data_IF_327697923089
#
_entry.id   IF_327697923089
#
_cell.length_a   1.000
_cell.length_b   1.000
_cell.length_c   1.000
_cell.angle_alpha   90.00
_cell.angle_beta   90.00
_cell.angle_gamma   90.00
#
_symmetry.space_group_name_H-M   'P 1'
#
loop_
_entity.id
_entity.type
_entity.pdbx_description
1 polymer ?
#
# COMPACT_ATOMS: atom_id res chain seq x y z
N UNK A 1 3.66 41.74 -37.26
CA UNK A 1 4.35 40.60 -36.96
C UNK A 1 4.28 40.11 -36.09
N UNK A 2 4.82 40.62 -34.86
CA UNK A 2 4.53 40.15 -33.43
C UNK A 2 3.56 39.77 -32.53
N UNK A 3 2.37 40.50 -33.02
CA UNK A 3 1.40 40.18 -32.38
C UNK A 3 0.74 38.70 -33.43
N UNK A 4 1.02 38.08 -33.87
CA UNK A 4 -0.31 37.40 -35.07
C UNK A 4 1.11 36.54 -34.36
N UNK A 5 2.04 36.32 -34.04
CA UNK A 5 2.99 35.14 -33.48
C UNK A 5 2.68 34.89 -31.82
N UNK A 6 2.31 35.71 -31.05
CA UNK A 6 1.92 35.64 -30.02
C UNK A 6 0.58 35.12 -29.83
N UNK A 7 -0.40 35.57 -30.73
CA UNK A 7 -1.83 34.77 -30.52
C UNK A 7 -1.51 33.43 -30.84
N UNK A 8 -1.03 33.19 -31.81
CA UNK A 8 -0.53 31.84 -31.99
C UNK A 8 -0.01 30.77 -30.94
N UNK A 9 0.85 31.59 -30.24
CA UNK A 9 1.57 30.65 -28.79
C UNK A 9 0.62 30.41 -28.16
N UNK A 10 -0.48 31.79 -27.92
CA UNK A 10 -0.86 31.06 -27.01
C UNK A 10 -2.32 29.94 -27.02
N UNK A 11 -2.68 30.28 -28.48
CA UNK A 11 -3.54 29.25 -28.99
C UNK A 11 -3.34 27.71 -28.68
N UNK A 12 -1.55 27.77 -29.14
CA UNK A 12 -0.91 26.32 -28.39
C UNK A 12 -0.99 26.10 -26.96
N UNK A 13 -0.86 27.33 -26.17
CA UNK A 13 -1.02 26.60 -24.98
C UNK A 13 -2.40 27.07 -24.63
N UNK A 14 -3.40 27.09 -24.77
CA UNK A 14 -4.36 27.06 -24.46
C UNK A 14 -5.04 25.04 -24.63
N UNK A 15 -4.71 24.85 -25.86
CA UNK A 15 -4.66 23.61 -26.49
C UNK A 15 -3.41 22.44 -25.83
N UNK A 16 -2.85 22.63 -24.63
CA UNK A 16 -1.69 22.26 -24.32
C UNK A 16 -0.33 21.59 -24.92
N UNK A 17 -0.74 22.47 -26.36
CA UNK A 17 0.78 22.16 -26.96
C UNK A 17 1.89 22.77 -26.86
N UNK A 18 2.39 22.63 -25.56
CA UNK A 18 3.75 23.51 -24.72
C UNK A 18 4.55 23.53 -25.62
N UNK A 19 5.08 21.83 -26.18
CA UNK A 19 6.22 22.09 -26.74
C UNK A 19 6.46 23.23 -28.29
N UNK A 20 5.28 23.71 -28.79
CA UNK A 20 5.19 24.40 -29.78
C UNK A 20 5.08 25.92 -29.46
N UNK A 21 4.44 26.09 -28.05
CA UNK A 21 4.47 27.64 -27.70
C UNK A 21 5.37 27.83 -27.06
N UNK A 22 6.41 26.83 -26.46
CA UNK A 22 7.93 27.52 -25.67
C UNK A 22 9.26 28.35 -26.49
N UNK A 23 9.37 27.92 -27.85
CA UNK A 23 10.17 28.80 -28.11
C UNK A 23 9.87 30.12 -29.12
N UNK A 24 8.15 30.14 -29.04
CA UNK A 24 7.76 31.54 -29.52
C UNK A 24 7.87 32.62 -27.92
N UNK A 25 7.35 31.60 -27.22
CA UNK A 25 7.54 32.56 -25.39
C UNK A 25 8.69 32.87 -25.16
N UNK A 26 9.93 32.37 -25.88
CA UNK A 26 11.25 32.37 -24.90
C UNK A 26 11.38 33.84 -25.84
N UNK A 27 11.13 33.71 -27.43
CA UNK A 27 11.63 34.85 -28.04
C UNK A 27 11.48 36.22 -27.84
N UNK A 28 9.66 36.41 -27.31
CA UNK A 28 8.96 37.22 -26.86
C UNK A 28 9.83 37.68 -25.37
N UNK A 29 10.20 36.79 -24.42
CA UNK A 29 10.70 37.03 -23.06
C UNK A 29 11.88 37.59 -23.66
N UNK A 30 12.56 37.55 -24.35
CA UNK A 30 14.04 38.35 -24.97
C UNK A 30 13.76 39.89 -24.46
N UNK A 31 12.79 39.84 -25.67
CA UNK A 31 12.15 41.22 -26.08
C UNK A 31 11.29 42.26 -24.67
N UNK A 32 11.21 41.58 -23.49
CA UNK A 32 10.06 41.64 -22.69
C UNK A 32 9.84 40.77 -21.44
N UNK A 33 11.57 40.83 -20.59
CA UNK A 33 11.81 39.71 -19.30
C UNK A 33 11.46 40.39 -18.32
N UNK A 34 10.78 41.48 -18.51
CA UNK A 34 10.01 41.76 -16.74
C UNK A 34 7.91 41.27 -16.79
N UNK A 35 7.71 41.13 -18.34
CA UNK A 35 6.37 40.70 -18.34
C UNK A 35 5.89 39.15 -16.82
N UNK A 36 5.02 39.16 -16.62
CA UNK A 36 4.41 38.31 -15.82
C UNK A 36 3.77 36.98 -16.30
N UNK A 37 3.32 37.52 -17.44
CA UNK A 37 2.49 36.94 -18.26
C UNK A 37 3.51 36.06 -19.31
N UNK A 38 4.48 36.55 -19.85
CA UNK A 38 5.39 35.48 -20.83
C UNK A 38 6.09 34.95 -19.62
N UNK A 39 6.47 35.37 -18.22
CA UNK A 39 7.28 34.82 -17.44
C UNK A 39 6.78 33.30 -17.19
N UNK A 40 5.21 33.47 -16.88
CA UNK A 40 4.22 32.02 -16.84
C UNK A 40 4.04 31.60 -17.55
N UNK A 41 4.04 32.15 -18.93
CA UNK A 41 3.51 30.91 -20.29
C UNK A 41 4.88 30.50 -20.69
N UNK A 42 6.17 30.69 -20.32
CA UNK A 42 7.30 30.04 -20.83
C UNK A 42 7.84 29.04 -19.23
N UNK A 43 7.49 29.70 -18.49
CA UNK A 43 8.06 28.67 -16.98
C UNK A 43 6.86 27.49 -17.46
N UNK A 44 5.40 28.05 -17.33
CA UNK A 44 4.84 26.50 -17.63
C UNK A 44 4.70 25.89 -18.44
N UNK A 45 5.14 25.50 -19.95
CA UNK A 45 5.92 25.25 -21.43
C UNK A 45 7.09 24.93 -20.56
N UNK A 46 7.94 25.31 -20.35
CA UNK A 46 8.91 24.40 -19.65
C UNK A 46 8.68 23.22 -18.15
N UNK A 47 7.89 24.01 -17.51
CA UNK A 47 7.29 22.60 -16.66
C UNK A 47 6.85 21.19 -17.45
N UNK A 48 5.73 21.64 -18.26
CA UNK A 48 4.89 21.09 -19.37
C UNK A 48 6.12 19.98 -19.88
N UNK A 49 6.82 20.42 -20.67
CA UNK A 49 8.05 19.64 -21.43
C UNK A 49 8.78 18.89 -20.62
N UNK A 50 9.18 18.64 -19.05
CA UNK A 50 9.87 18.12 -18.43
C UNK A 50 11.00 18.54 -18.09
N UNK A 51 11.43 19.86 -18.24
CA UNK A 51 12.50 21.24 -17.53
C UNK A 51 12.17 21.54 -16.16
N UNK A 52 11.43 21.01 -15.24
CA UNK A 52 11.14 21.42 -13.90
C UNK A 52 11.89 22.51 -13.54
N UNK A 53 13.08 22.32 -13.33
CA UNK A 53 14.31 23.04 -12.88
C UNK A 53 14.74 24.39 -13.40
N UNK A 54 14.28 24.20 -14.90
CA UNK A 54 14.33 25.46 -15.34
C UNK A 54 13.29 26.74 -15.17
N UNK A 55 12.03 25.96 -15.08
CA UNK A 55 10.87 26.09 -15.01
C UNK A 55 10.74 27.47 -13.90
N UNK A 56 11.45 27.14 -12.82
CA UNK A 56 11.26 28.18 -11.57
C UNK A 56 11.36 29.42 -11.26
N UNK A 57 12.86 30.08 -12.06
CA UNK A 57 12.79 31.63 -12.24
C UNK A 57 11.91 32.22 -12.76
N UNK A 58 11.31 31.82 -13.97
CA UNK A 58 10.61 32.44 -15.09
C UNK A 58 9.15 32.22 -13.58
N UNK A 59 8.46 30.86 -13.01
CA UNK A 59 7.24 31.03 -12.14
C UNK A 59 7.30 31.88 -10.97
N UNK A 60 8.87 32.00 -10.57
CA UNK A 60 9.08 32.75 -9.57
C UNK A 60 8.15 34.56 -9.94
N UNK A 61 9.21 35.05 -11.16
CA UNK A 61 8.90 36.21 -11.97
C UNK A 61 7.15 36.41 -12.18
N UNK A 62 6.59 35.29 -12.39
CA UNK A 62 5.53 35.37 -12.77
C UNK A 62 4.46 35.86 -11.49
N UNK A 63 4.99 34.99 -10.43
CA UNK A 63 4.17 35.24 -9.14
C UNK A 63 4.55 37.07 -8.60
N UNK A 64 5.85 36.98 -8.30
CA UNK A 64 6.14 38.43 -8.28
C UNK A 64 5.55 39.43 -9.28
N UNK A 65 4.98 39.07 -10.04
CA UNK A 65 3.72 40.18 -10.40
C UNK A 65 2.70 39.61 -10.97
N UNK A 66 1.77 39.05 -9.69
CA UNK A 66 0.87 38.92 -9.15
C UNK A 66 -0.04 37.50 -10.27
N UNK A 67 0.66 37.14 -11.00
CA UNK A 67 -0.13 36.66 -12.31
C UNK A 67 -0.59 34.91 -11.11
N UNK A 68 -1.72 34.90 -11.08
CA UNK A 68 -2.75 34.29 -10.39
C UNK A 68 -2.56 32.58 -10.70
N UNK A 69 -2.42 32.22 -11.51
CA UNK A 69 -2.21 30.64 -12.28
C UNK A 69 -0.63 30.47 -12.06
N UNK A 70 0.24 31.29 -11.76
CA UNK A 70 1.46 30.72 -11.48
C UNK A 70 1.98 30.26 -9.90
N UNK A 71 0.68 30.54 -9.06
CA UNK A 71 1.00 30.03 -7.54
C UNK A 71 0.92 28.54 -7.33
N UNK A 72 -0.02 28.30 -8.46
CA UNK A 72 -0.45 26.57 -7.84
C UNK A 72 0.49 25.76 -8.71
N UNK A 73 1.05 26.57 -10.24
CA UNK A 73 2.39 26.07 -10.47
C UNK A 73 3.69 25.97 -9.95
N UNK A 74 3.91 26.72 -8.91
CA UNK A 74 4.57 27.03 -7.65
C UNK A 74 4.52 26.14 -6.60
N UNK A 75 3.27 25.73 -6.17
CA UNK A 75 2.76 25.26 -5.09
C UNK A 75 3.25 23.30 -5.53
N UNK A 76 2.88 22.95 -6.88
CA UNK A 76 3.16 21.78 -7.34
C UNK A 76 4.87 21.95 -7.32
N UNK A 77 5.16 22.32 -8.12
CA UNK A 77 7.18 22.10 -7.90
C UNK A 77 7.38 22.40 -6.87
N UNK A 78 7.02 22.94 -5.62
CA UNK A 78 7.43 22.55 -3.89
C UNK A 78 7.21 21.47 -3.14
N UNK A 79 5.92 21.11 -3.92
CA UNK A 79 5.68 19.79 -3.42
C UNK A 79 6.20 18.74 -3.90
N UNK A 80 6.58 18.77 -5.61
CA UNK A 80 7.55 17.81 -6.04
C UNK A 80 9.06 17.22 -5.43
N UNK A 81 9.32 19.14 -5.25
CA UNK A 81 10.76 19.20 -4.30
C UNK A 81 10.50 18.58 -2.59
N UNK A 82 9.71 18.49 -2.06
CA UNK A 82 9.43 18.12 -0.73
C UNK A 82 9.32 19.30 0.52
N UNK A 83 9.34 20.36 -0.83
CA UNK A 83 8.86 22.03 0.18
C UNK A 83 7.27 21.85 0.79
N UNK A 84 6.83 21.43 1.76
CA UNK A 84 5.61 21.17 2.17
C UNK A 84 5.59 22.82 2.40
N UNK A 85 6.46 23.31 3.08
CA UNK A 85 5.85 24.67 3.67
C UNK A 85 5.45 25.83 2.70
N UNK A 86 6.22 25.82 1.67
CA UNK A 86 6.48 26.65 0.08
C UNK A 86 5.23 26.16 -0.60
N UNK A 87 5.11 25.07 -0.61
CA UNK A 87 4.29 24.74 -1.54
C UNK A 87 2.47 25.21 -0.91
N UNK A 88 2.53 24.69 0.33
CA UNK A 88 1.02 25.39 1.15
C UNK A 88 1.18 26.69 1.21
N UNK A 89 1.60 27.67 1.03
CA UNK A 89 1.78 28.87 1.15
C UNK A 89 1.40 29.29 -0.25
N UNK A 90 1.92 28.85 -1.24
CA UNK A 90 1.63 28.87 -2.72
C UNK A 90 0.07 28.52 -2.82
N UNK A 91 0.04 27.25 -2.69
CA UNK A 91 -1.52 27.02 -3.19
C UNK A 91 -2.54 27.95 -1.66
N UNK A 92 -2.16 28.36 -0.98
CA UNK A 92 -3.33 29.10 -0.27
C UNK A 92 -3.18 30.51 -1.48
N UNK A 93 -2.38 31.52 -1.37
CA UNK A 93 -1.82 32.46 -2.35
C UNK A 93 -2.78 32.06 -3.59
N UNK A 94 -2.67 30.72 -4.15
CA UNK A 94 -3.56 30.77 -5.19
C UNK A 94 -4.83 30.83 -5.04
N UNK A 95 -5.52 29.97 -3.95
CA UNK A 95 -6.80 29.95 -3.51
C UNK A 95 -7.77 31.38 -2.91
N UNK A 96 -6.74 32.05 -2.86
CA UNK A 96 -7.17 33.42 -2.34
C UNK A 96 -7.45 34.61 -3.27
N UNK A 97 -7.21 33.54 -5.08
CA UNK A 97 -7.34 34.38 -6.27
C UNK A 97 -8.45 34.13 -7.13
N UNK A 98 -8.26 32.89 -7.05
CA UNK A 98 -9.42 32.26 -8.07
C UNK A 98 -10.48 31.98 -7.05
N UNK A 99 -11.42 32.11 -8.19
CA UNK A 99 -13.13 32.28 -8.06
C UNK A 99 -13.40 30.74 -7.45
N UNK A 100 -14.07 31.07 -6.22
CA UNK A 100 -14.13 29.23 -5.62
C UNK A 100 -15.40 28.74 -6.68
N UNK A 101 -15.98 29.36 -7.69
CA UNK A 101 -16.77 28.03 -8.69
C UNK A 101 -15.98 27.64 -9.62
N UNK A 102 -14.66 27.94 -9.82
CA UNK A 102 -13.80 27.44 -10.63
C UNK A 102 -13.72 26.05 -10.16
N UNK A 103 -13.26 24.93 -11.32
CA UNK A 103 -13.03 23.52 -10.72
C UNK A 103 -11.47 23.67 -10.34
N UNK A 104 -10.34 24.08 -10.88
CA UNK A 104 -9.12 24.15 -9.67
C UNK A 104 -9.76 24.42 -8.42
N UNK A 105 -10.52 25.39 -7.94
CA UNK A 105 -10.74 26.04 -6.37
C UNK A 105 -10.32 24.34 -5.80
N UNK A 106 -11.39 23.35 -5.34
CA UNK A 106 -11.76 22.28 -4.97
C UNK A 106 -10.44 21.66 -5.35
N UNK A 107 -10.02 21.32 -6.41
CA UNK A 107 -8.61 20.45 -6.75
C UNK A 107 -7.60 21.06 -5.95
N UNK A 108 -7.13 22.04 -5.73
CA UNK A 108 -6.34 22.99 -5.23
C UNK A 108 -6.15 23.12 -3.85
N UNK A 109 -7.77 23.20 -2.92
CA UNK A 109 -7.57 22.96 -1.92
C UNK A 109 -7.78 21.82 -1.12
N UNK A 110 -8.25 20.57 -2.14
CA UNK A 110 -7.87 19.04 -1.70
C UNK A 110 -6.07 19.05 -1.69
N UNK A 111 -5.36 19.64 -2.39
CA UNK A 111 -4.23 19.18 -2.31
C UNK A 111 -3.41 20.17 -1.51
N UNK A 112 -3.92 21.17 -1.32
CA UNK A 112 -3.31 22.36 -0.01
C UNK A 112 -3.45 21.34 1.35
N UNK A 113 -4.89 20.76 1.74
CA UNK A 113 -5.66 19.85 2.94
C UNK A 113 -4.30 18.76 2.89
N UNK A 114 -3.96 17.86 1.96
CA UNK A 114 -3.29 17.03 1.75
C UNK A 114 -1.75 17.04 2.07
N UNK A 115 -1.01 17.93 1.56
CA UNK A 115 -0.15 18.61 1.90
C UNK A 115 0.10 19.14 3.54
N UNK A 116 -0.75 19.95 4.02
CA UNK A 116 -1.06 20.39 5.74
C UNK A 116 -1.15 19.00 6.40
N UNK A 117 -1.66 17.90 5.96
CA UNK A 117 -2.06 16.54 6.39
C UNK A 117 -0.19 15.65 6.66
N UNK A 118 0.27 15.56 5.35
CA UNK A 118 1.34 14.78 5.39
C UNK A 118 2.58 15.64 6.12
N UNK A 119 2.61 17.05 6.07
CA UNK A 119 3.32 17.67 7.15
C UNK A 119 3.57 17.60 8.32
N UNK A 120 1.98 17.54 8.80
CA UNK A 120 1.91 16.84 10.24
C UNK A 120 3.02 15.37 10.87
N UNK A 121 3.31 14.87 9.66
CA UNK A 121 3.84 13.35 9.99
C UNK A 121 5.28 13.45 9.88
N UNK A 122 6.04 14.58 8.52
CA UNK A 122 6.86 14.57 8.31
C UNK A 122 8.02 15.15 9.22
N UNK A 123 7.24 16.45 10.09
CA UNK A 123 7.66 16.88 10.98
C UNK A 123 7.54 15.75 12.30
N UNK A 124 7.33 14.86 12.50
CA UNK A 124 7.79 14.12 13.43
C UNK A 124 8.00 12.31 13.65
N UNK A 125 8.92 12.35 12.12
CA UNK A 125 9.24 11.16 11.73
C UNK A 125 10.16 10.52 12.63
N UNK A 126 9.60 9.34 13.15
CA UNK A 126 10.95 8.96 14.56
C UNK A 126 12.36 8.25 13.92
N UNK A 127 13.23 8.18 14.92
CA UNK A 127 14.28 7.52 14.58
C UNK A 127 14.36 6.17 15.02
N UNK A 128 14.58 5.04 13.75
CA UNK A 128 14.33 3.38 14.04
C UNK A 128 15.31 3.39 13.42
N UNK A 129 15.83 1.73 14.18
CA UNK A 129 16.76 1.16 14.01
C UNK A 129 15.93 -0.01 13.32
N UNK A 130 16.13 0.10 11.91
CA UNK A 130 15.64 -1.12 10.75
C UNK A 130 17.14 -2.38 10.81
N UNK A 131 17.00 -3.71 10.81
CA UNK A 131 17.85 -4.50 10.82
C UNK A 131 18.18 -5.42 10.31
N UNK A 132 16.66 -5.75 9.54
CA UNK A 132 16.28 -6.30 8.38
C UNK A 132 15.21 -6.65 8.30
N UNK A 133 14.44 -6.81 6.49
CA UNK A 133 13.01 -7.16 5.80
C UNK A 133 13.19 -8.25 5.27
N UNK A 134 12.22 -8.78 5.02
CA UNK A 134 11.65 -9.66 4.10
C UNK A 134 10.74 -9.46 3.30
N UNK A 135 10.43 -9.73 2.16
CA UNK A 135 9.10 -9.67 1.31
C UNK A 135 8.91 -10.96 1.41
N UNK A 136 6.92 -10.88 1.42
CA UNK A 136 6.91 -12.53 1.42
C UNK A 136 5.39 -12.17 1.24
N UNK A 137 4.77 -13.40 0.42
CA UNK A 137 3.09 -13.82 -0.09
C UNK A 137 2.27 -13.11 1.10
N UNK A 138 1.42 -12.64 0.64
CA UNK A 138 0.23 -11.61 2.05
C UNK A 138 -0.25 -12.87 2.32
N UNK A 139 -0.60 -14.29 2.31
CA UNK A 139 -0.94 -16.06 2.65
C UNK A 139 0.05 -15.97 3.47
N UNK A 140 1.38 -16.02 3.34
CA UNK A 140 2.62 -16.77 4.31
C UNK A 140 2.62 -15.54 5.53
N UNK A 141 1.57 -14.60 5.49
CA UNK A 141 2.72 -13.22 6.45
C UNK A 141 2.53 -13.40 7.89
N UNK A 142 1.91 -14.34 8.61
CA UNK A 142 1.90 -14.87 10.11
C UNK A 142 3.25 -15.55 10.12
N UNK A 143 3.83 -16.95 9.06
CA UNK A 143 4.70 -17.45 9.21
C UNK A 143 6.09 -16.88 9.20
N UNK A 144 6.05 -15.57 8.65
CA UNK A 144 7.19 -14.56 8.60
C UNK A 144 7.68 -14.00 9.57
N UNK A 145 6.79 -13.86 10.99
CA UNK A 145 7.16 -12.83 11.74
C UNK A 145 7.75 -14.19 13.20
N UNK A 146 8.97 -14.18 13.24
CA UNK A 146 9.59 -14.72 13.90
C UNK A 146 10.01 -14.22 15.35
N UNK A 147 8.56 -14.72 16.11
CA UNK A 147 8.30 -14.27 17.64
C UNK A 147 8.75 -15.17 18.62
N UNK A 148 9.47 -14.93 19.59
CA UNK A 148 9.77 -16.00 20.84
C UNK A 148 8.68 -16.43 21.54
N UNK A 149 8.78 -17.98 22.06
CA UNK A 149 7.38 -18.42 22.84
C UNK A 149 6.85 -17.13 23.62
N UNK A 150 7.56 -16.53 23.87
CA UNK A 150 7.00 -15.73 25.38
C UNK A 150 5.91 -14.21 24.26
N UNK A 151 6.09 -14.25 23.03
CA UNK A 151 5.54 -13.55 23.03
C UNK A 151 3.95 -14.21 22.47
N UNK A 152 3.53 -14.86 22.49
CA UNK A 152 1.88 -15.80 22.30
C UNK A 152 2.33 -15.91 20.76
N UNK A 153 0.96 -16.34 20.36
CA UNK A 153 0.69 -16.37 19.11
C UNK A 153 0.05 -15.70 18.16
N UNK A 154 0.40 -15.40 16.93
CA UNK A 154 -0.40 -14.78 15.62
C UNK A 154 -0.90 -15.45 14.10
N UNK A 155 -2.55 -15.03 14.39
CA UNK A 155 -2.62 -16.50 13.36
C UNK A 155 -4.37 -15.72 12.49
N UNK A 156 -4.75 -15.98 11.47
CA UNK A 156 -6.09 -15.73 11.25
C UNK A 156 -6.84 -16.08 12.31
N UNK A 157 -8.28 -15.23 12.65
CA UNK A 157 -8.82 -15.46 13.42
C UNK A 157 -9.54 -16.82 13.23
N UNK A 158 -10.06 -17.43 12.44
CA UNK A 158 -10.64 -18.49 11.94
C UNK A 158 -9.60 -19.81 12.34
N UNK A 159 -8.04 -19.67 11.95
CA UNK A 159 -7.34 -20.82 12.61
C UNK A 159 -6.91 -20.95 13.82
N UNK A 160 -7.77 -20.08 14.59
CA UNK A 160 -7.24 -19.87 16.20
C UNK A 160 -8.91 -19.61 17.20
N UNK A 161 -9.99 -19.51 16.48
CA UNK A 161 -11.10 -19.75 17.10
C UNK A 161 -11.92 -20.52 16.60
N UNK A 162 -11.52 -21.17 15.19
CA UNK A 162 -12.46 -21.80 14.23
C UNK A 162 -14.10 -21.42 14.20
N UNK A 163 -14.81 -21.97 13.46
CA UNK A 163 -16.04 -21.68 12.98
C UNK A 163 -16.32 -20.62 12.03
N UNK A 164 -17.46 -19.59 12.23
CA UNK A 164 -17.76 -19.07 10.78
C UNK A 164 -17.21 -17.19 11.55
N UNK A 165 -16.27 -17.14 11.62
CA UNK A 165 -15.58 -15.87 11.57
C UNK A 165 -15.18 -15.00 9.83
N UNK A 166 -14.90 -13.60 10.01
CA UNK A 166 -14.78 -13.13 8.87
C UNK A 166 -13.05 -13.82 8.08
N UNK A 167 -13.07 -13.83 7.22
CA UNK A 167 -12.06 -14.40 6.21
C UNK A 167 -10.75 -13.32 6.49
N UNK A 168 -10.82 -11.89 6.59
CA UNK A 168 -9.60 -10.98 6.68
C UNK A 168 -9.34 -10.82 8.24
N UNK A 169 -10.23 -11.51 9.26
CA UNK A 169 -10.08 -11.75 10.88
C UNK A 169 -8.79 -11.84 10.92
N UNK A 170 -7.78 -11.21 11.82
CA UNK A 170 -6.81 -11.24 12.62
C UNK A 170 -6.71 -11.48 13.77
N UNK A 171 -6.35 -12.57 14.80
CA UNK A 171 -5.98 -12.51 15.66
C UNK A 171 -4.40 -12.80 17.06
N UNK A 172 -4.53 -12.39 18.00
CA UNK A 172 -3.33 -12.87 18.60
C UNK A 172 -3.88 -13.47 20.14
N UNK A 173 -3.10 -14.19 20.24
CA UNK A 173 -3.24 -15.17 21.32
C UNK A 173 -2.07 -15.14 22.67
N UNK A 174 -2.47 -15.13 23.89
CA UNK A 174 -1.55 -14.01 24.85
C UNK A 174 -1.00 -15.69 24.73
N UNK A 175 0.85 -15.31 25.72
CA UNK A 175 1.68 -16.66 25.70
C UNK A 175 0.76 -17.78 27.01
N UNK A 176 0.33 -17.84 27.89
CA UNK A 176 -0.31 -18.61 29.09
C UNK A 176 -1.54 -19.04 28.07
N UNK A 177 -1.91 -18.36 26.58
CA UNK A 177 -3.63 -19.09 25.79
C UNK A 177 -4.52 -18.61 26.46
N UNK A 178 -4.37 -17.59 27.57
CA UNK A 178 -5.52 -17.66 27.97
C UNK A 178 -6.63 -16.64 27.57
N UNK A 179 -5.91 -15.58 26.75
CA UNK A 179 -7.08 -14.84 26.58
C UNK A 179 -6.71 -14.52 25.02
N UNK A 180 -7.14 -14.36 24.23
CA UNK A 180 -7.30 -14.17 22.47
C UNK A 180 -7.67 -12.95 22.69
N UNK A 181 -7.23 -11.99 21.77
CA UNK A 181 -7.60 -10.43 20.69
C UNK A 181 -7.67 -10.65 19.43
N UNK A 182 -9.23 -10.37 18.81
CA UNK A 182 -8.94 -10.74 17.43
C UNK A 182 -10.05 -9.35 16.69
N UNK A 183 -10.25 -9.78 15.13
CA UNK A 183 -11.01 -8.95 14.36
C UNK A 183 -11.88 -9.91 13.73
N UNK A 184 -13.07 -9.28 14.27
CA UNK A 184 -14.25 -10.23 13.03
C UNK A 184 -15.27 -8.70 12.75
N UNK A 185 -15.74 -8.97 11.85
CA UNK A 185 -17.04 -8.26 11.78
C UNK A 185 -18.24 -7.74 11.93
N UNK A 186 -18.74 -6.60 12.75
CA UNK A 186 -19.43 -6.67 13.56
C UNK A 186 -21.10 -6.66 13.21
N UNK A 187 -21.88 -6.11 14.18
CA UNK A 187 -23.93 -6.24 13.08
C UNK A 187 -23.77 -5.08 11.97
N UNK A 188 -22.89 -4.17 11.82
CA UNK A 188 -22.74 -3.03 10.47
C UNK A 188 -22.22 -3.38 9.76
N UNK A 189 -21.42 -4.16 9.48
CA UNK A 189 -20.58 -4.92 8.66
C UNK A 189 -19.07 -4.09 8.81
N UNK A 190 -18.60 -3.22 9.46
CA UNK A 190 -17.30 -2.91 10.11
C UNK A 190 -16.33 -3.98 10.34
N UNK A 191 -15.17 -4.29 10.19
CA UNK A 191 -14.08 -4.88 10.94
C UNK A 191 -13.96 -4.19 12.96
N UNK A 192 -14.11 -4.80 13.31
CA UNK A 192 -13.68 -4.19 15.11
C UNK A 192 -13.41 -5.57 15.66
N UNK A 193 -12.59 -5.29 16.59
CA UNK A 193 -11.60 -5.64 17.34
C UNK A 193 -12.66 -6.35 18.54
N UNK A 194 -12.05 -7.61 19.34
CA UNK A 194 -12.93 -8.18 20.51
C UNK A 194 -11.92 -9.10 21.08
N UNK A 195 -12.46 -9.04 22.49
CA UNK A 195 -11.27 -10.51 23.19
C UNK A 195 -12.24 -11.12 23.88
N UNK A 196 -11.83 -12.80 23.90
CA UNK A 196 -11.77 -13.21 25.09
C UNK A 196 -11.33 -14.20 25.68
N UNK A 197 -11.78 -14.52 26.95
CA UNK A 197 -10.84 -15.54 28.00
C UNK A 197 -11.12 -16.62 28.02
N UNK A 198 -10.52 -17.94 28.04
CA UNK A 198 -10.47 -19.45 28.08
C UNK A 198 -11.02 -19.38 29.77
N UNK A 199 -12.18 -20.15 29.53
CA UNK A 199 -12.91 -20.40 30.33
C UNK A 199 -12.71 -22.07 30.43
N UNK A 200 -13.05 -23.23 31.49
CA UNK A 200 -12.95 -24.53 32.11
C UNK A 200 -12.67 -24.99 30.24
N UNK A 201 -13.99 -24.97 29.37
CA UNK A 201 -14.32 -25.87 28.29
C UNK A 201 -14.46 -24.79 27.37
N UNK A 202 -14.39 -23.79 27.34
CA UNK A 202 -15.12 -22.75 25.68
C UNK A 202 -14.26 -21.60 26.10
N UNK A 203 -14.32 -20.76 25.44
CA UNK A 203 -13.99 -19.54 25.33
C UNK A 203 -15.84 -18.21 25.76
N UNK A 204 -15.13 -17.49 26.66
CA UNK A 204 -16.23 -16.50 27.05
C UNK A 204 -16.95 -15.49 25.76
N UNK A 205 -17.79 -15.06 26.21
CA UNK A 205 -18.68 -14.43 25.04
C UNK A 205 -17.62 -13.30 24.49
N UNK A 206 -17.84 -13.02 23.49
CA UNK A 206 -16.84 -12.11 22.85
C UNK A 206 -17.13 -10.59 23.69
N UNK A 207 -16.17 -9.84 23.93
CA UNK A 207 -16.15 -8.66 24.42
C UNK A 207 -15.54 -7.46 23.38
N UNK A 208 -16.19 -6.07 22.33
CA UNK A 208 -15.80 -5.34 22.20
C UNK A 208 -14.68 -4.80 22.57
N UNK A 209 -13.58 -4.29 22.18
CA UNK A 209 -12.89 -3.18 22.61
C UNK A 209 -13.09 -1.74 22.60
N UNK A 210 -13.67 -0.84 23.46
CA UNK A 210 -14.11 0.07 23.51
C UNK A 210 -13.23 1.28 23.37
N UNK A 211 -13.35 2.09 22.34
CA UNK A 211 -12.84 3.61 22.49
C UNK A 211 -12.13 3.42 21.68
N UNK A 212 -11.54 2.46 20.47
CA UNK A 212 -11.17 2.51 19.42
C UNK A 212 -11.16 3.89 18.48
N UNK A 213 -10.58 4.06 17.58
CA UNK A 213 -11.21 5.24 16.64
C UNK A 213 -11.82 4.70 15.47
N UNK A 214 -12.53 5.58 14.81
CA UNK A 214 -13.91 5.18 13.73
C UNK A 214 -12.98 3.89 12.46
N UNK A 215 -13.38 3.63 12.09
CA UNK A 215 -13.23 2.68 10.61
C UNK A 215 -13.03 1.13 11.75
N UNK A 216 -12.09 0.58 10.15
CA UNK A 216 -11.99 -1.03 10.36
C UNK A 216 -11.23 -1.08 11.51
N UNK A 217 -11.03 -1.80 11.91
CA UNK A 217 -9.84 -2.25 13.12
C UNK A 217 -9.48 -4.13 12.50
N UNK A 218 -7.77 -3.94 12.55
CA UNK A 218 -7.72 -5.51 12.47
C UNK A 218 -6.22 -5.55 13.46
N UNK A 219 -5.36 -6.45 13.03
CA UNK A 219 -4.24 -6.79 13.18
C UNK A 219 -3.49 -6.66 14.98
N UNK A 220 -4.70 -7.22 15.91
CA UNK A 220 -4.45 -6.75 17.41
C UNK A 220 -2.79 -7.49 18.21
N UNK A 221 -2.27 -6.98 18.72
CA UNK A 221 -1.38 -7.37 19.26
C UNK A 221 -1.05 -6.66 20.59
N UNK A 222 -1.32 -7.49 21.43
CA UNK A 222 -0.80 -7.12 22.95
C UNK A 222 0.55 -7.11 23.94
N UNK A 223 1.12 -6.51 24.42
CA UNK A 223 2.37 -6.32 25.08
C UNK A 223 2.19 -7.03 26.38
N UNK A 224 3.55 -7.62 26.99
CA UNK A 224 3.01 -8.13 27.76
C UNK A 224 3.07 -7.82 29.35
N UNK A 225 2.86 -6.36 29.33
CA UNK A 225 2.49 -5.66 30.30
C UNK A 225 0.17 -5.96 30.27
N UNK A 226 -0.08 -6.49 29.54
CA UNK A 226 -1.39 -7.26 29.50
C UNK A 226 -2.60 -5.89 29.00
N UNK A 227 -1.96 -4.84 28.91
CA UNK A 227 -2.83 -3.32 28.76
C UNK A 227 -2.45 -2.55 27.51
N UNK A 228 -1.28 -2.43 27.09
CA UNK A 228 -0.84 -1.94 25.72
C UNK A 228 -1.06 -2.65 24.82
N UNK A 229 -2.08 -1.83 23.35
CA UNK A 229 -2.08 -2.98 22.48
C UNK A 229 -2.11 -2.12 21.46
N UNK A 230 -1.29 -2.78 20.43
CA UNK A 230 -1.18 -2.38 18.91
C UNK A 230 -1.98 -3.08 18.13
N UNK A 231 -2.72 -1.77 16.92
CA UNK A 231 -3.72 -2.71 16.19
C UNK A 231 -3.34 -1.93 14.91
N UNK A 232 -3.95 -2.49 13.87
CA UNK A 232 -4.19 -1.48 12.99
C UNK A 232 -5.53 -1.27 12.08
N UNK A 233 -5.75 -0.06 12.17
CA UNK A 233 -6.92 0.94 11.46
C UNK A 233 -6.68 1.65 10.50
N UNK A 234 -8.21 1.43 9.75
CA UNK A 234 -8.24 2.36 8.30
C UNK A 234 -8.83 3.83 8.77
N UNK A 235 -8.74 4.56 9.90
CA UNK A 235 -9.46 5.66 10.28
C UNK A 235 -9.25 7.10 8.90
N UNK A 236 -9.81 7.58 8.28
CA UNK A 236 -9.85 8.83 7.70
C UNK A 236 -8.79 9.59 7.82
N UNK A 237 -8.09 9.89 9.23
CA UNK A 237 -7.28 10.91 9.58
C UNK A 237 -5.72 10.30 9.33
N UNK A 238 -6.02 9.13 8.68
CA UNK A 238 -4.18 8.17 9.35
C UNK A 238 -3.36 8.74 7.89
N UNK A 239 -2.67 8.04 7.32
CA UNK A 239 -1.58 8.28 6.52
C UNK A 239 -2.64 7.64 4.98
N UNK A 240 -3.03 6.86 5.31
CA UNK A 240 -2.61 5.41 3.82
C UNK A 240 -4.25 4.97 4.48
N UNK A 241 -3.97 3.81 3.69
CA UNK A 241 -5.36 2.42 3.99
C UNK A 241 -5.39 2.07 5.57
N UNK A 242 -4.51 0.98 5.83
CA UNK A 242 -4.61 0.82 7.43
C UNK A 242 -3.18 1.55 8.25
N UNK A 243 -3.01 1.97 8.78
CA UNK A 243 -2.09 2.42 9.69
C UNK A 243 -2.22 1.95 11.02
N UNK A 244 -1.10 1.74 11.33
CA UNK A 244 -0.68 1.69 12.87
C UNK A 244 -1.11 2.22 14.03
N UNK A 245 -1.87 1.51 14.96
CA UNK A 245 -2.31 2.69 16.33
C UNK A 245 -1.48 1.69 17.21
N UNK A 246 -1.25 2.29 18.52
CA UNK A 246 -1.14 2.04 20.00
C UNK A 246 -1.89 2.65 20.77
N UNK A 247 -2.69 1.97 22.16
CA UNK A 247 -3.41 2.21 22.70
C UNK A 247 -3.53 1.45 24.33
N UNK A 248 -3.91 2.02 25.25
CA UNK A 248 -3.78 1.45 26.38
C UNK A 248 -5.20 1.10 26.56
N UNK A 249 -5.70 0.44 27.88
CA UNK A 249 -6.70 -0.18 28.51
C UNK A 249 -6.75 0.56 29.93
N UNK A 250 -7.67 0.82 29.86
CA UNK A 250 -8.05 1.73 31.47
C UNK A 250 -9.27 1.26 31.78
N UNK A 251 -8.37 0.66 32.83
CA UNK A 251 -9.59 -0.64 34.26
C UNK A 251 -10.63 0.04 34.86
N UNK A 252 -10.01 1.52 35.12
CA UNK A 252 -11.26 2.82 35.86
C UNK A 252 -12.38 3.24 35.22
N UNK A 253 -12.22 3.39 33.71
CA UNK A 253 -13.30 3.54 32.91
C UNK A 253 -13.74 2.19 31.70
N UNK A 254 -13.16 1.31 32.30
CA UNK A 254 -13.58 0.32 31.27
C UNK A 254 -13.40 -0.01 29.90
N UNK A 255 -12.40 0.99 29.13
CA UNK A 255 -12.22 1.16 27.49
C UNK A 255 -10.51 1.88 27.48
N UNK A 256 -10.18 1.49 26.56
CA UNK A 256 -9.04 2.11 25.60
C UNK A 256 -9.27 3.66 25.59
N UNK A 257 -7.92 4.16 26.08
CA UNK A 257 -7.11 5.20 25.78
C UNK A 257 -7.49 5.90 24.39
N UNK A 258 -7.41 7.03 23.92
CA UNK A 258 -7.49 7.76 22.86
C UNK A 258 -5.93 7.15 22.25
N UNK A 259 -6.32 6.22 20.95
CA UNK A 259 -5.38 5.76 20.28
C UNK A 259 -4.26 6.55 19.63
N UNK A 260 -3.02 6.52 19.80
CA UNK A 260 -2.04 7.33 19.47
C UNK A 260 -1.88 6.71 17.85
N UNK A 261 -1.65 7.09 16.67
CA UNK A 261 -1.01 6.92 15.32
C UNK A 261 0.47 6.50 15.25
N UNK A 262 1.12 5.49 15.37
CA UNK A 262 2.44 5.21 15.24
C UNK A 262 3.24 6.83 14.39
N UNK A 263 2.47 6.95 13.54
CA UNK A 263 3.67 7.75 12.49
C UNK A 263 4.24 7.04 11.88
N UNK A 264 5.36 8.47 10.98
CA UNK A 264 6.46 7.49 10.26
C UNK A 264 7.71 7.40 10.57
N UNK A 265 8.23 6.26 10.59
CA UNK A 265 8.46 5.95 9.39
C UNK A 265 7.29 4.04 9.38
N UNK A 266 6.65 4.23 10.70
CA UNK A 266 5.87 2.94 10.89
C UNK A 266 4.55 2.75 9.59
N UNK A 267 4.24 4.04 9.94
CA UNK A 267 2.66 4.17 8.99
C UNK A 267 3.11 4.77 7.57
N UNK A 268 2.61 4.64 6.31
CA UNK A 268 2.71 4.84 5.74
C UNK A 268 1.42 5.86 4.65
N UNK A 269 1.44 6.08 3.24
CA UNK A 269 0.35 6.10 2.14
C UNK A 269 -0.22 4.54 1.38
N UNK A 270 0.48 3.59 1.96
CA UNK A 270 0.03 2.45 1.52
C UNK A 270 -1.08 1.60 2.97
N UNK A 271 -1.04 0.47 3.01
CA UNK A 271 -1.35 0.15 4.09
C UNK A 271 -0.02 -0.97 5.03
N UNK A 272 -0.09 -0.24 6.39
CA UNK A 272 0.53 -1.23 7.64
C UNK A 272 -0.15 -1.72 8.47
N UNK A 273 0.33 -2.77 8.54
CA UNK A 273 -0.40 -3.90 8.99
C UNK A 273 0.53 -4.35 10.50
N UNK A 274 0.15 -5.00 10.90
CA UNK A 274 0.85 -5.99 12.35
C UNK A 274 1.92 -5.67 12.59
N UNK A 275 1.89 -4.92 14.08
CA UNK A 275 2.58 -4.31 15.05
C UNK A 275 3.22 -5.41 15.61
N UNK A 276 4.64 -6.37 16.33
CA UNK A 276 4.48 -6.93 17.02
C UNK A 276 5.86 -6.62 17.84
N UNK A 277 6.07 -6.85 18.98
CA UNK A 277 6.95 -6.33 19.74
C UNK A 277 7.39 -7.62 21.03
N UNK A 278 8.95 -8.06 20.69
CA UNK A 278 9.68 -9.38 21.63
C UNK A 278 10.18 -8.71 22.56
N UNK A 279 9.66 -8.23 23.41
CA UNK A 279 10.39 -7.58 24.46
C UNK A 279 11.85 -7.96 25.45
N UNK A 280 11.81 -9.69 25.19
CA UNK A 280 12.59 -10.51 25.95
C UNK A 280 14.08 -10.41 25.26
N UNK A 281 13.35 -10.56 23.73
CA UNK A 281 14.65 -10.08 22.39
C UNK A 281 15.06 -8.89 22.14
N UNK A 282 14.25 -8.16 22.84
CA UNK A 282 14.36 -6.50 22.10
C UNK A 282 14.49 -6.28 20.98
N UNK A 283 13.47 -7.26 19.95
CA UNK A 283 12.39 -6.89 17.97
C UNK A 283 11.56 -6.60 18.41
N UNK A 284 11.49 -5.80 17.27
CA UNK A 284 10.07 -5.83 16.91
C UNK A 284 9.74 -6.00 15.23
N UNK A 285 8.82 -6.10 14.98
CA UNK A 285 8.08 -6.39 13.23
C UNK A 285 6.95 -5.51 13.47
N UNK A 286 7.02 -5.00 11.91
CA UNK A 286 5.78 -4.03 11.13
C UNK A 286 5.84 -4.78 9.71
N UNK A 287 4.96 -4.84 9.37
CA UNK A 287 4.16 -5.11 7.70
C UNK A 287 3.46 -4.03 7.17
N UNK A 288 4.27 -3.96 5.79
CA UNK A 288 3.78 -2.96 4.90
C UNK A 288 3.65 -3.72 3.71
N UNK A 289 3.08 -3.02 2.73
CA UNK A 289 2.32 -2.84 1.53
C UNK A 289 2.85 -2.19 0.60
N UNK A 290 3.87 -0.97 1.40
CA UNK A 290 4.60 0.25 0.69
C UNK A 290 5.40 -0.54 -0.26
N UNK A 291 5.06 0.08 -1.83
CA UNK A 291 6.13 -0.19 -2.65
C UNK A 291 6.27 -1.60 -2.97
N UNK A 292 5.50 -2.41 -2.57
CA UNK A 292 5.26 -3.87 -3.21
C UNK A 292 4.47 -4.10 -4.50
N UNK A 293 4.56 -5.04 -5.06
CA UNK A 293 3.91 -5.81 -6.26
C UNK A 293 2.15 -5.98 -5.17
N UNK A 294 0.92 -5.73 -6.13
CA UNK A 294 -0.46 -6.93 -5.72
C UNK A 294 -0.26 -8.02 -4.83
N UNK A 295 -0.20 -7.94 -3.92
CA UNK A 295 -0.37 -9.52 -3.16
C UNK A 295 0.86 -10.14 -2.51
N UNK A 296 2.05 -8.80 -1.78
CA UNK A 296 3.06 -9.01 -1.34
C UNK A 296 3.04 -8.29 -0.44
N UNK A 297 3.90 -8.27 0.88
CA UNK A 297 4.00 -7.36 1.86
C UNK A 297 5.73 -7.62 2.33
N UNK A 298 5.87 -6.47 2.62
CA UNK A 298 7.36 -6.38 3.32
C UNK A 298 7.11 -6.26 5.06
N UNK A 299 7.48 -7.14 5.53
CA UNK A 299 8.23 -7.52 7.15
C UNK A 299 9.28 -6.58 7.80
N UNK A 300 9.35 -5.16 8.07
CA UNK A 300 10.74 -5.18 8.51
C UNK A 300 10.95 -5.38 9.90
N UNK A 301 12.24 -5.53 10.47
CA UNK A 301 12.38 -5.92 11.51
C UNK A 301 13.53 -5.17 12.08
N UNK A 302 12.53 -4.44 13.65
CA UNK A 302 13.48 -2.96 14.06
C UNK A 302 13.71 -3.55 15.63
N UNK A 303 14.58 -2.36 16.62
CA UNK A 303 14.68 -2.30 17.64
C UNK A 303 14.11 -1.31 18.24
N UNK A 304 12.99 -1.82 19.46
CA UNK A 304 12.27 -0.96 20.28
C UNK A 304 12.99 -0.23 20.96
N UNK A 305 12.68 0.70 21.21
CA UNK A 305 13.27 1.91 22.01
C UNK A 305 12.19 2.35 23.09
N UNK A 306 12.73 2.69 23.95
CA UNK A 306 12.06 2.99 25.55
C UNK A 306 11.12 4.34 25.36
N UNK A 307 12.13 4.97 24.14
CA UNK A 307 11.48 6.32 24.07
C UNK A 307 11.63 6.77 22.77
N UNK A 308 10.25 7.41 21.92
CA UNK A 308 10.34 8.02 20.75
C UNK A 308 11.71 9.17 20.41
N UNK A 309 12.30 8.64 19.79
CA UNK A 309 13.22 10.15 19.14
C UNK A 309 12.91 10.58 17.87
N UNK A 310 12.76 11.63 17.86
CA UNK A 310 12.11 12.13 16.26
C UNK A 310 13.59 12.99 15.54
N UNK A 311 13.20 13.20 14.67
CA UNK A 311 14.32 14.09 13.40
C UNK A 311 14.05 15.87 14.20
N UNK A 312 14.97 16.00 13.95
CA UNK A 312 14.60 17.69 13.89
C UNK A 312 14.51 18.42 13.29
N UNK A 313 13.04 18.61 12.81
CA UNK A 313 12.84 18.97 11.09
C UNK A 313 13.34 20.12 10.74
N UNK A 314 13.59 21.17 11.84
CA UNK A 314 14.36 22.52 11.42
C UNK A 314 15.80 22.38 11.12
N UNK A 315 16.31 21.44 11.85
CA UNK A 315 17.88 21.28 11.65
C UNK A 315 18.64 20.03 10.19
N UNK A 316 17.44 18.92 10.26
CA UNK A 316 17.36 18.16 9.10
C UNK A 316 17.46 18.46 7.63
N UNK A 317 18.00 17.66 7.08
CA UNK A 317 17.48 18.82 5.73
C UNK A 317 16.47 17.50 5.15
N UNK A 318 15.34 18.26 4.54
CA UNK A 318 14.27 17.30 4.44
C UNK A 318 14.00 16.18 3.56
N UNK A 319 15.08 16.24 2.60
CA UNK A 319 15.38 14.89 1.91
C UNK A 319 15.96 13.85 2.81
N UNK A 320 16.50 14.21 3.71
CA UNK A 320 16.89 12.61 4.64
C UNK A 320 15.28 12.58 5.50
N UNK A 321 14.99 13.45 5.96
CA UNK A 321 13.78 13.28 6.66
C UNK A 321 13.04 12.07 5.86
N UNK A 322 12.87 12.60 4.15
CA UNK A 322 11.79 11.99 3.55
C UNK A 322 12.53 10.28 3.28
N UNK A 323 13.65 10.01 3.25
CA UNK A 323 14.44 9.15 2.82
C UNK A 323 14.32 7.97 4.54
N UNK A 324 14.47 8.75 5.28
CA UNK A 324 13.90 8.40 6.91
C UNK A 324 12.37 7.43 7.14
N UNK A 325 11.09 8.29 6.68
CA UNK A 325 10.51 7.97 6.48
C UNK A 325 9.45 6.98 5.87
N UNK A 326 10.43 7.03 4.51
CA UNK A 326 10.09 6.08 3.54
C UNK A 326 10.95 4.44 3.72
N UNK A 327 11.90 4.68 4.90
CA UNK A 327 12.73 3.36 4.80
C UNK A 327 13.71 3.37 3.30
N UNK A 328 13.74 4.33 2.92
CA UNK A 328 14.56 4.28 1.56
C UNK A 328 16.12 3.27 1.52
N UNK A 329 16.35 3.14 2.84
CA UNK A 329 17.93 2.21 3.14
C UNK A 329 17.69 1.89 4.52
N UNK A 330 17.69 0.52 4.57
CA UNK A 330 17.82 0.24 5.91
C UNK A 330 19.23 0.66 6.70
N UNK A 331 20.40 0.18 5.66
CA UNK A 331 22.12 0.88 6.16
C UNK A 331 21.80 2.40 7.01
N UNK A 332 21.03 3.24 6.04
CA UNK A 332 20.96 4.58 6.71
C UNK A 332 20.24 4.91 7.90
N UNK A 333 19.77 3.47 8.36
CA UNK A 333 19.08 3.49 9.96
C UNK A 333 19.75 2.82 10.55
N UNK A 334 20.70 2.16 10.59
CA UNK A 334 21.64 1.40 11.56
C UNK A 334 23.22 2.07 12.03
N UNK A 335 22.69 3.47 12.83
CA UNK A 335 24.11 4.30 13.40
C UNK A 335 24.46 3.80 14.35
N UNK A 336 23.53 3.00 14.90
CA UNK A 336 24.75 2.80 16.43
C UNK A 336 24.90 1.05 16.09
N UNK A 337 26.43 0.09 15.96
CA UNK A 337 26.60 -0.66 15.13
C UNK A 337 26.48 -1.99 16.36
N UNK A 338 26.67 -1.35 17.87
CA UNK A 338 26.59 -2.66 18.72
C UNK A 338 25.19 -2.86 19.04
N UNK A 339 24.16 -1.77 19.08
CA UNK A 339 22.84 -1.98 18.84
C UNK A 339 22.09 -3.26 17.58
N UNK A 340 22.73 -2.61 16.52
CA UNK A 340 22.21 -3.80 15.44
C UNK A 340 23.28 -4.77 15.57
N UNK A 341 24.16 -5.13 16.28
CA UNK A 341 24.97 -6.78 16.24
C UNK A 341 23.99 -7.39 16.92
N UNK A 342 23.88 -6.56 18.10
CA UNK A 342 23.31 -7.43 18.97
C UNK A 342 21.38 -8.21 19.14
N UNK A 343 21.05 -6.72 17.75
CA UNK A 343 19.87 -7.29 17.92
C UNK A 343 19.62 -8.63 16.54
N UNK A 344 20.96 -8.44 15.45
CA UNK A 344 20.84 -9.71 14.71
C UNK A 344 21.25 -10.73 14.91
N UNK A 345 21.80 -10.95 16.26
CA UNK A 345 21.86 -11.85 17.03
C UNK A 345 21.05 -12.64 17.74
N UNK A 346 19.84 -11.82 18.42
CA UNK A 346 18.70 -12.00 19.22
C UNK A 346 17.81 -12.92 17.40
N UNK A 347 18.26 -12.11 16.58
CA UNK A 347 17.13 -12.73 15.12
C UNK A 347 17.63 -14.10 14.90
N UNK A 348 18.90 -14.42 15.00
CA UNK A 348 19.66 -15.57 14.22
C UNK A 348 19.20 -16.60 15.50
N UNK A 349 19.11 -16.32 16.56
CA UNK A 349 18.73 -17.28 17.82
C UNK A 349 17.50 -17.59 17.29
N UNK A 350 16.45 -16.84 17.13
CA UNK A 350 15.05 -17.20 17.03
C UNK A 350 15.26 -18.09 15.29
N UNK A 351 15.82 -17.66 14.50
CA UNK A 351 15.72 -18.61 13.46
C UNK A 351 16.20 -19.68 13.50
N UNK A 352 16.89 -20.35 14.03
CA UNK A 352 17.19 -21.58 14.76
C UNK A 352 15.92 -22.56 15.15
N UNK A 353 15.36 -21.87 16.27
CA UNK A 353 14.73 -22.67 16.40
C UNK A 353 13.45 -22.94 15.68
N UNK A 354 12.97 -21.98 14.91
CA UNK A 354 11.90 -22.17 14.20
C UNK A 354 11.84 -22.61 12.38
N UNK A 355 13.07 -23.66 12.59
CA UNK A 355 12.78 -25.01 11.33
C UNK A 355 11.63 -25.67 11.20
N UNK A 356 10.90 -24.80 10.36
CA UNK A 356 9.39 -25.38 9.45
C UNK A 356 10.02 -25.94 8.37
N UNK A 357 9.90 -27.10 8.21
CA UNK A 357 10.47 -28.06 7.56
C UNK A 357 9.17 -27.69 5.95
N UNK A 358 10.24 -27.29 5.09
CA UNK A 358 9.48 -26.49 3.74
C UNK A 358 8.86 -27.98 3.04
N UNK A 359 7.46 -28.19 2.92
CA UNK A 359 6.89 -28.94 2.89
C UNK A 359 7.62 -28.58 0.90
N UNK A 360 8.00 -29.47 0.41
CA UNK A 360 8.25 -29.30 -1.36
C UNK A 360 6.85 -29.24 -1.45
N UNK A 361 6.64 -28.17 -2.15
CA UNK A 361 5.16 -27.53 -2.97
C UNK A 361 5.33 -28.44 -4.09
N UNK A 362 4.02 -29.27 -4.30
CA UNK A 362 3.68 -29.36 -5.38
C UNK A 362 3.11 -28.48 -6.88
N UNK A 363 2.35 -27.25 -5.93
CA UNK A 363 1.86 -26.02 -6.34
C UNK A 363 1.72 -25.22 -5.22
N UNK A 364 1.21 -24.22 -5.82
CA UNK A 364 0.22 -22.59 -4.98
C UNK A 364 -1.10 -22.41 -5.80
N UNK A 365 -2.29 -22.83 -4.43
CA UNK A 365 -3.58 -21.94 -4.93
C UNK A 365 -3.90 -21.54 -4.11
N UNK A 366 -4.23 -20.20 -3.91
CA UNK A 366 -4.50 -19.23 -2.99
C UNK A 366 -6.43 -19.19 -2.57
N UNK A 367 -6.47 -19.63 -1.85
CA UNK A 367 -7.95 -19.84 -1.72
C UNK A 367 -8.41 -18.37 -0.93
N UNK A 368 -7.84 -17.52 0.19
CA UNK A 368 -7.83 -16.78 0.68
C UNK A 368 -6.76 -15.81 1.14
N UNK A 369 -6.72 -14.80 1.45
CA UNK A 369 -5.20 -13.48 2.18
C UNK A 369 -4.77 -14.36 3.08
N UNK A 370 -4.75 -15.13 3.97
CA UNK A 370 -4.26 -16.29 4.67
C UNK A 370 -4.13 -17.73 4.71
N UNK A 371 -4.84 -18.29 3.11
CA UNK A 371 -5.03 -19.59 3.46
C UNK A 371 -4.81 -20.32 2.04
N UNK A 372 -3.08 -20.97 1.70
CA UNK A 372 -2.93 -21.29 0.59
C UNK A 372 -2.71 -22.94 0.52
N UNK A 373 -3.04 -23.29 -0.71
CA UNK A 373 -3.00 -24.88 -0.70
C UNK A 373 -1.48 -25.25 -1.39
N UNK A 374 -1.38 -26.07 -0.80
CA UNK A 374 0.51 -26.89 -1.48
C UNK A 374 0.62 -28.03 -1.94
N UNK A 375 -1.00 -28.85 -1.57
CA UNK A 375 -0.78 -29.99 -2.12
C UNK A 375 -2.52 -30.79 -2.46
N UNK A 376 -2.64 -31.52 -2.90
CA UNK A 376 -3.91 -32.20 -3.36
C UNK A 376 -4.58 -32.11 -1.96
N UNK A 377 -4.00 -33.17 -1.05
CA UNK A 377 -4.13 -33.21 0.42
C UNK A 377 -5.01 -32.01 1.15
N UNK A 378 -4.54 -30.51 0.84
CA UNK A 378 -4.92 -29.68 1.88
C UNK A 378 -6.95 -29.53 1.66
N UNK A 379 -7.13 -30.15 0.20
CA UNK A 379 -8.34 -29.51 -0.09
C UNK A 379 -9.44 -30.21 1.17
N UNK A 380 -10.37 -29.58 1.34
CA UNK A 380 -11.37 -30.19 2.50
C UNK A 380 -12.89 -30.39 1.70
N UNK A 381 -13.01 -30.12 0.56
CA UNK A 381 -13.59 -30.51 -0.15
C UNK A 381 -13.32 -31.27 -1.65
N UNK A 382 -13.46 -33.21 -1.51
CA UNK A 382 -13.66 -33.46 -2.87
C UNK A 382 -13.94 -33.13 -3.82
N UNK A 383 -14.92 -32.26 -3.91
CA UNK A 383 -15.60 -31.55 -5.25
C UNK A 383 -14.53 -30.59 -5.68
N UNK A 384 -14.30 -29.62 -5.12
CA UNK A 384 -13.49 -28.90 -4.83
C UNK A 384 -11.85 -28.77 -5.69
N UNK A 385 -11.66 -29.98 -5.00
CA UNK A 385 -10.25 -30.98 -5.36
C UNK A 385 -10.46 -31.64 -6.96
N UNK A 386 -11.66 -32.13 -7.27
CA UNK A 386 -11.28 -32.62 -8.83
C UNK A 386 -11.62 -31.26 -9.66
N UNK A 387 -12.49 -30.16 -8.88
CA UNK A 387 -12.42 -29.07 -9.96
C UNK A 387 -11.22 -28.24 -10.31
N UNK A 388 -10.03 -28.34 -9.10
CA UNK A 388 -9.13 -27.77 -9.22
C UNK A 388 -8.27 -28.74 -10.47
N UNK A 389 -8.06 -30.08 -10.53
CA UNK A 389 -7.38 -30.84 -11.24
C UNK A 389 -8.28 -30.95 -12.42
N UNK A 390 -9.56 -30.30 -13.03
CA UNK A 390 -10.05 -30.22 -14.28
C UNK A 390 -9.57 -29.19 -14.58
N UNK A 391 -9.69 -27.85 -13.84
CA UNK A 391 -8.74 -26.75 -14.00
C UNK A 391 -7.64 -26.41 -14.10
N UNK A 392 -6.59 -27.29 -13.83
CA UNK A 392 -5.06 -27.43 -14.47
C UNK A 392 -5.04 -28.03 -15.45
N UNK A 393 -6.15 -29.79 -16.29
CA UNK A 393 -5.98 -30.02 -17.08
C UNK A 393 -6.43 -29.34 -18.52
N UNK A 394 -7.75 -28.34 -17.67
CA UNK A 394 -8.17 -27.16 -18.94
C UNK A 394 -6.74 -25.91 -19.26
N UNK A 395 -6.00 -25.75 -18.23
CA UNK A 395 -4.80 -24.78 -18.79
C UNK A 395 -3.81 -25.52 -19.70
N UNK A 396 -3.60 -27.09 -19.49
CA UNK A 396 -2.70 -27.57 -20.12
C UNK A 396 -3.48 -27.43 -21.54
N UNK A 397 -4.89 -28.09 -21.73
CA UNK A 397 -5.89 -28.01 -23.46
C UNK A 397 -5.69 -26.29 -24.05
N UNK A 398 -5.78 -25.52 -22.87
CA UNK A 398 -6.25 -24.26 -23.59
C UNK A 398 -4.57 -23.19 -24.67
N UNK A 399 -3.15 -24.13 -23.52
CA UNK A 399 -2.10 -23.85 -24.07
C UNK A 399 -1.63 -24.79 -25.02
N UNK A 400 -2.32 -25.82 -25.34
CA UNK A 400 -2.18 -26.72 -26.54
C UNK A 400 -3.00 -26.16 -27.85
N UNK A 401 -3.87 -25.90 -27.91
CA UNK A 401 -4.98 -25.40 -28.52
C UNK A 401 -4.56 -23.86 -29.17
N UNK A 402 -3.84 -23.02 -28.04
CA UNK A 402 -3.51 -21.77 -28.52
C UNK A 402 -2.22 -21.87 -29.30
N UNK A 403 -1.82 -23.24 -29.50
CA UNK A 403 -0.19 -23.32 -30.44
C UNK A 403 -1.00 -23.82 -31.57
N UNK A 404 -2.40 -24.59 -31.82
CA UNK A 404 -2.54 -24.93 -32.90
C UNK A 404 -3.18 -23.95 -33.92
N UNK A 405 -3.89 -22.81 -32.82
CA UNK A 405 -4.79 -22.39 -33.66
C UNK A 405 -3.82 -20.99 -34.11
N UNK A 406 -2.68 -21.00 -33.91
CA UNK A 406 -1.65 -19.90 -34.18
C UNK A 406 -0.92 -20.70 -35.67
N UNK A 407 -0.83 -21.65 -35.40
CA UNK A 407 -0.18 -22.84 -36.74
C UNK A 407 -1.15 -22.46 -37.80
N UNK A 408 -2.58 -22.39 -37.44
CA UNK A 408 -3.92 -22.63 -38.30
C UNK A 408 -3.73 -21.79 -39.10
N UNK A 409 -3.92 -20.31 -37.96
CA UNK A 409 -4.00 -18.64 -38.39
C UNK A 409 -3.10 -18.47 -39.53
N UNK A 410 -1.64 -19.23 -39.30
CA UNK A 410 -0.33 -19.01 -39.95
C UNK A 410 -0.57 -19.65 -41.70
N UNK A 411 -0.93 -20.58 -41.46
CA UNK A 411 -1.55 -21.34 -42.38
C UNK A 411 -2.22 -21.08 -43.66
N UNK A 412 -3.56 -20.20 -42.81
CA UNK A 412 -5.02 -19.35 -43.37
C UNK A 412 -4.24 -18.36 -44.27
N UNK A 413 -3.02 -17.31 -43.36
CA UNK A 413 -2.93 -16.25 -43.84
C UNK A 413 -2.07 -16.74 -45.46
N UNK A 414 -1.64 -17.80 -45.95
CA UNK A 414 -0.83 -18.01 -46.63
C UNK A 414 -1.22 -18.83 -47.66
N UNK A 415 -2.79 -19.28 -47.29
CA UNK A 415 -3.19 -19.86 -48.03
C UNK A 415 -4.15 -19.12 -49.44
N UNK A 416 -4.32 -20.22 -50.55
CA UNK A 416 -5.50 -19.53 -51.79
C UNK A 416 -6.90 -19.23 -51.34
N UNK A 417 -7.59 -18.59 -52.04
CA UNK A 417 -9.36 -18.47 -51.62
C UNK A 417 -10.06 -19.38 -51.51
N UNK A 418 -9.92 -20.82 -52.03
CA UNK A 418 -10.45 -22.17 -52.01
C UNK A 418 -10.17 -22.60 -51.18
N UNK A 419 -8.73 -22.77 -50.82
CA UNK A 419 -7.97 -23.35 -49.37
C UNK A 419 -8.44 -22.46 -48.05
N UNK A 420 -8.97 -21.54 -48.23
CA UNK A 420 -9.17 -20.37 -47.07
C UNK A 420 -10.78 -20.61 -46.43
N UNK A 421 -11.49 -21.01 -47.89
CA UNK A 421 -12.75 -21.54 -47.39
C UNK A 421 -13.31 -22.63 -46.83
N UNK A 422 -11.94 -23.88 -46.92
CA UNK A 422 -11.95 -25.18 -46.44
C UNK A 422 -11.56 -24.81 -44.91
N UNK A 423 -10.83 -24.26 -45.14
CA UNK A 423 -10.18 -24.00 -43.32
C UNK A 423 -11.08 -23.41 -42.19
N UNK A 424 -11.98 -22.10 -42.86
CA UNK A 424 -12.62 -21.33 -42.37
C UNK A 424 -13.29 -22.09 -41.35
N UNK A 425 -14.03 -23.20 -41.61
CA UNK A 425 -14.90 -23.49 -40.94
C UNK A 425 -14.38 -24.08 -39.51
N UNK A 426 -12.89 -25.05 -39.85
CA UNK A 426 -12.34 -25.73 -38.64
C UNK A 426 -11.82 -24.54 -37.69
N UNK A 427 -10.81 -23.54 -38.26
CA UNK A 427 -10.33 -22.37 -37.71
C UNK A 427 -11.54 -21.78 -36.34
N UNK A 428 -12.74 -21.47 -37.63
CA UNK A 428 -13.67 -20.72 -36.11
C UNK A 428 -14.16 -21.71 -35.01
N UNK A 429 -14.45 -22.76 -35.14
CA UNK A 429 -14.32 -23.88 -34.37
C UNK A 429 -13.73 -23.76 -33.08
N UNK A 430 -12.02 -23.96 -33.48
CA UNK A 430 -10.99 -24.07 -32.85
C UNK A 430 -11.49 -22.24 -31.99
N UNK A 431 -11.39 -21.42 -31.86
CA UNK A 431 -11.81 -19.71 -32.03
C UNK A 431 -12.78 -19.97 -30.87
N UNK A 432 -13.52 -20.50 -31.31
CA UNK A 432 -14.66 -20.76 -30.40
C UNK A 432 -14.79 -21.36 -29.17
N UNK A 433 -13.55 -23.06 -29.39
CA UNK A 433 -13.46 -23.82 -28.29
C UNK A 433 -12.22 -23.00 -27.07
N UNK A 434 -11.49 -22.27 -27.87
CA UNK A 434 -10.39 -21.53 -27.22
C UNK A 434 -11.37 -20.57 -26.34
N UNK A 435 -12.00 -19.83 -26.91
CA UNK A 435 -13.27 -18.77 -25.90
C UNK A 435 -13.72 -19.47 -24.64
N UNK A 436 -13.91 -20.02 -25.25
CA UNK A 436 -15.09 -20.91 -24.23
C UNK A 436 -13.93 -21.69 -23.08
N UNK A 437 -13.15 -22.52 -23.51
CA UNK A 437 -12.06 -22.73 -22.73
C UNK A 437 -11.20 -21.71 -21.57
N UNK A 438 -11.13 -20.61 -21.96
CA UNK A 438 -10.49 -19.12 -21.51
C UNK A 438 -11.33 -19.10 -20.48
N UNK A 439 -12.63 -18.49 -20.87
CA UNK A 439 -13.79 -18.58 -20.27
C UNK A 439 -14.21 -19.08 -18.60
N UNK A 440 -14.16 -20.53 -18.64
CA UNK A 440 -14.04 -21.74 -17.99
C UNK A 440 -13.24 -21.42 -17.26
N UNK A 441 -11.56 -21.16 -17.53
CA UNK A 441 -10.52 -21.23 -16.70
C UNK A 441 -10.84 -20.35 -15.78
N UNK A 442 -10.95 -18.83 -16.22
CA UNK A 442 -10.85 -17.48 -15.73
C UNK A 442 -11.85 -17.52 -14.66
N UNK A 443 -13.11 -19.03 -14.52
CA UNK A 443 -14.08 -18.91 -13.55
C UNK A 443 -13.75 -19.66 -12.73
N UNK A 444 -13.40 -20.97 -12.94
CA UNK A 444 -13.41 -22.17 -11.59
C UNK A 444 -12.03 -21.66 -10.64
N UNK A 445 -11.01 -21.06 -10.57
CA UNK A 445 -10.54 -20.24 -9.47
C UNK A 445 -11.41 -19.64 -8.17
N UNK A 446 -12.61 -18.80 -8.42
CA UNK A 446 -13.71 -18.34 -7.53
C UNK A 446 -14.67 -19.67 -7.07
N UNK A 447 -14.84 -20.46 -8.16
CA UNK A 447 -15.78 -21.71 -7.88
C UNK A 447 -15.28 -22.64 -6.82
N UNK A 448 -13.75 -23.37 -6.94
CA UNK A 448 -13.58 -23.48 -6.12
C UNK A 448 -13.11 -22.87 -4.43
N UNK A 449 -12.47 -21.87 -4.53
CA UNK A 449 -12.71 -21.17 -3.41
C UNK A 449 -13.75 -21.17 -2.91
N UNK A 450 -14.73 -20.31 -3.37
CA UNK A 450 -16.88 -20.68 -2.76
C UNK A 450 -16.41 -21.89 -1.49
N UNK A 451 -16.28 -23.28 -2.64
CA UNK A 451 -16.34 -24.43 -2.15
C UNK A 451 -15.78 -23.97 -0.90
N UNK A 452 -14.45 -24.35 -1.28
CA UNK A 452 -13.99 -24.26 0.25
C UNK A 452 -14.22 -23.79 1.17
N UNK A 453 -14.17 -22.36 0.91
CA UNK A 453 -14.76 -21.11 2.49
C UNK A 453 -16.18 -21.68 2.39
N UNK A 454 -16.98 -22.27 2.16
CA UNK A 454 -18.35 -22.64 2.39
C UNK A 454 -18.66 -23.71 3.11
N UNK A 455 -17.41 -24.50 3.18
CA UNK A 455 -17.65 -25.79 3.60
C UNK A 455 -16.59 -25.33 5.20
N UNK A 456 -16.05 -24.50 5.32
CA UNK A 456 -15.61 -23.31 6.45
C UNK A 456 -16.34 -23.63 7.88
#
# INVERSE_FOLDING_TARGET
MFGQSQSQARSWFAAGEYAKAKPVFAKLLKSNPKSGSLNYWYGVCLNETGEHAKALPYLQKAVSSDVENAFRYLGDYYLGDGNYEEAIAHYENYLERVDPTDSLFVVYTRRSERAKHELKYYKRVQKVTIIDSIVVDKSKFFSAYRLGDECGDIDATRNILGGKTSLEGTAYRTEMRDKIYYSDVNANGAMQLYMCYKMLDNWSTPTPLNGLPEGDSNYPFLLSDGVTIYFANNNPSGLGGYDLYVTRYNSDTDRYLMAENLGMPFNSSANDYMMAIDEVNNLGWFATDRNQPEGKVCIYTFVPTESKQYYNFQETPFKEIRRAANIESIAATQTDKDVVHKAQQALAKLSTDTQVEEKTSDFTFIIDDFTDYHSLDDFKSETARQLYLDWKAKQVALAKLATELNEQRERYTHSSSNERRQMSDKLLRMEQEYEQLETEIATLPQTIRNMEISRK
#
